data_IF_979422597718
#
_entry.id   IF_979422597718
#
_cell.length_a   1.000
_cell.length_b   1.000
_cell.length_c   1.000
_cell.angle_alpha   90.00
_cell.angle_beta   90.00
_cell.angle_gamma   90.00
#
_symmetry.space_group_name_H-M   'P 1'
#
loop_
_entity.id
_entity.type
_entity.pdbx_description
1 polymer ?
#
# COMPACT_ATOMS: atom_id res chain seq x y z
N UNK A 1 -52.96 -23.30 -44.46
CA UNK A 1 -51.99 -22.53 -43.34
C UNK A 1 -52.60 -22.13 -42.56
N UNK A 2 -52.66 -22.21 -41.39
CA UNK A 2 -53.17 -21.04 -40.06
C UNK A 2 -51.62 -20.93 -39.33
N UNK A 3 -51.42 -19.81 -39.07
CA UNK A 3 -49.97 -19.65 -38.23
C UNK A 3 -50.24 -19.76 -36.96
N UNK A 4 -49.17 -20.47 -36.40
CA UNK A 4 -49.09 -21.05 -35.11
C UNK A 4 -49.51 -19.74 -33.79
N UNK A 5 -49.81 -19.34 -33.00
CA UNK A 5 -49.87 -18.32 -32.26
C UNK A 5 -48.16 -17.65 -31.51
N UNK A 6 -47.83 -16.59 -31.69
CA UNK A 6 -46.82 -15.75 -30.98
C UNK A 6 -47.01 -16.34 -29.22
N UNK A 7 -45.37 -16.72 -28.75
CA UNK A 7 -45.14 -16.74 -27.54
C UNK A 7 -44.94 -15.49 -27.14
N UNK A 8 -45.89 -14.71 -26.41
CA UNK A 8 -45.65 -13.79 -25.55
C UNK A 8 -44.86 -14.10 -24.49
N UNK A 9 -43.84 -13.81 -24.80
CA UNK A 9 -42.76 -14.33 -23.42
C UNK A 9 -42.98 -12.74 -22.37
N UNK A 10 -43.88 -13.41 -21.46
CA UNK A 10 -44.08 -12.44 -20.42
C UNK A 10 -43.00 -12.18 -19.24
N UNK A 11 -41.71 -11.16 -19.30
CA UNK A 11 -40.57 -11.32 -18.32
C UNK A 11 -41.08 -11.89 -17.27
N UNK A 12 -40.55 -12.35 -16.56
CA UNK A 12 -40.91 -12.80 -14.84
C UNK A 12 -40.53 -11.77 -13.96
N UNK A 13 -41.64 -11.56 -13.84
CA UNK A 13 -41.75 -10.40 -12.58
C UNK A 13 -41.31 -10.76 -11.30
N UNK A 14 -40.43 -10.86 -10.93
CA UNK A 14 -39.89 -11.09 -9.44
C UNK A 14 -40.39 -10.00 -8.35
N UNK A 15 -40.92 -10.51 -7.32
CA UNK A 15 -41.46 -9.37 -6.26
C UNK A 15 -39.95 -9.12 -5.93
N UNK A 16 -39.97 -8.00 -5.35
CA UNK A 16 -38.51 -7.59 -4.38
C UNK A 16 -39.22 -8.11 -3.04
N UNK A 17 -38.21 -8.67 -2.35
CA UNK A 17 -38.51 -9.38 -1.00
C UNK A 17 -38.99 -8.06 -0.16
N UNK A 18 -40.15 -8.76 0.83
CA UNK A 18 -40.62 -7.76 1.87
C UNK A 18 -39.48 -7.89 2.78
N UNK A 19 -40.35 -6.17 3.04
CA UNK A 19 -39.22 -5.89 4.27
C UNK A 19 -39.58 -5.62 5.61
N UNK A 20 -38.71 -6.10 6.43
CA UNK A 20 -39.45 -6.32 8.29
C UNK A 20 -38.43 -5.24 8.69
N UNK A 21 -38.66 -3.95 9.47
CA UNK A 21 -37.71 -3.12 9.69
C UNK A 21 -37.25 -3.46 10.90
N UNK A 22 -38.02 -4.50 11.79
CA UNK A 22 -37.55 -4.89 13.40
C UNK A 22 -36.80 -6.46 13.03
N UNK A 23 -36.57 -6.73 12.21
CA UNK A 23 -35.24 -7.39 12.73
C UNK A 23 -34.21 -7.43 13.27
N UNK A 24 -32.90 -8.33 13.59
CA UNK A 24 -32.11 -7.86 14.65
C UNK A 24 -31.11 -6.69 13.89
N UNK A 25 -30.86 -6.93 12.76
CA UNK A 25 -30.15 -5.99 11.89
C UNK A 25 -30.76 -4.46 11.54
N UNK A 26 -32.52 -4.17 11.33
CA UNK A 26 -32.73 -3.19 11.44
C UNK A 26 -32.30 -2.62 9.73
N UNK A 27 -32.81 -3.03 9.14
CA UNK A 27 -33.26 -2.65 7.47
C UNK A 27 -32.66 -3.14 6.43
N UNK A 28 -31.86 -4.72 6.43
CA UNK A 28 -32.09 -5.86 5.59
C UNK A 28 -30.86 -5.28 4.41
N UNK A 29 -30.80 -3.85 4.24
CA UNK A 29 -29.26 -3.26 3.25
C UNK A 29 -28.21 -3.13 4.29
N UNK A 30 -26.87 -3.75 3.57
CA UNK A 30 -25.62 -3.36 3.97
C UNK A 30 -25.94 -2.09 4.38
N UNK A 31 -25.31 -1.44 5.31
CA UNK A 31 -25.53 -0.31 6.29
C UNK A 31 -23.71 0.25 6.02
N UNK A 32 -23.76 0.73 4.34
CA UNK A 32 -21.90 1.35 4.88
C UNK A 32 -22.31 2.39 5.45
N UNK A 33 -21.57 2.13 6.80
CA UNK A 33 -21.26 3.32 7.23
C UNK A 33 -19.76 3.82 6.96
N UNK A 34 -20.46 5.58 6.41
CA UNK A 34 -18.97 6.67 5.97
C UNK A 34 -18.29 7.09 7.61
N UNK A 35 -17.44 6.98 7.94
CA UNK A 35 -17.07 7.49 9.13
C UNK A 35 -16.45 8.67 8.51
N UNK A 36 -16.35 9.52 8.77
CA UNK A 36 -15.59 10.84 8.58
C UNK A 36 -14.73 11.15 9.65
N UNK A 37 -13.36 10.15 9.48
CA UNK A 37 -12.14 10.33 10.36
C UNK A 37 -11.67 12.11 9.89
N UNK A 38 -11.82 12.51 11.65
CA UNK A 38 -10.88 13.99 11.76
C UNK A 38 -10.79 14.75 10.54
N UNK A 39 -11.07 15.92 10.10
CA UNK A 39 -11.19 16.43 9.32
C UNK A 39 -9.78 17.31 8.63
N UNK A 40 -8.53 16.96 9.01
CA UNK A 40 -7.72 16.93 8.99
C UNK A 40 -7.43 16.81 7.56
N UNK A 41 -7.39 17.29 6.78
CA UNK A 41 -7.35 16.42 4.87
C UNK A 41 -5.84 15.62 5.12
N UNK A 42 -5.94 14.56 4.98
CA UNK A 42 -5.03 13.54 4.91
C UNK A 42 -4.48 13.46 3.50
N UNK A 43 -3.65 14.17 2.84
CA UNK A 43 -2.58 14.42 1.66
C UNK A 43 -2.18 13.32 1.16
N UNK A 44 -1.36 12.22 2.13
CA UNK A 44 -0.52 11.23 1.67
C UNK A 44 -0.32 10.29 2.58
N UNK A 45 -0.15 9.15 2.53
CA UNK A 45 -0.08 7.78 3.33
C UNK A 45 1.61 7.66 3.53
N UNK A 46 2.16 7.61 4.53
CA UNK A 46 3.42 7.34 4.67
C UNK A 46 3.73 5.97 5.33
N UNK A 47 4.31 4.86 4.63
CA UNK A 47 4.44 3.77 5.29
C UNK A 47 5.23 3.51 6.48
N UNK A 48 5.17 3.09 7.58
CA UNK A 48 5.92 3.03 8.51
C UNK A 48 6.39 1.17 8.78
N UNK A 49 5.89 0.70 7.67
CA UNK A 49 5.92 -0.99 7.95
C UNK A 49 6.55 -1.31 6.40
N UNK A 50 6.71 -2.87 6.09
CA UNK A 50 6.96 -3.49 4.31
C UNK A 50 6.03 -3.37 3.91
N UNK A 51 4.98 -3.86 4.74
CA UNK A 51 3.28 -3.91 3.41
C UNK A 51 3.02 -2.63 3.63
N UNK A 52 2.87 -1.43 4.25
CA UNK A 52 2.22 0.02 3.91
C UNK A 52 3.63 0.10 2.53
N UNK A 53 5.22 0.37 2.67
CA UNK A 53 5.57 0.61 1.48
C UNK A 53 5.22 -0.04 0.23
N UNK A 54 5.17 -1.52 0.39
CA UNK A 54 4.76 -2.19 -0.89
C UNK A 54 3.47 -1.77 -1.89
N UNK A 55 2.21 -1.43 -1.09
CA UNK A 55 1.11 -0.90 -1.24
C UNK A 55 1.13 0.11 -1.53
N UNK A 56 2.15 1.47 -1.18
CA UNK A 56 1.98 2.80 -1.18
C UNK A 56 2.92 2.83 -2.75
N UNK A 57 3.43 1.71 -3.30
CA UNK A 57 3.84 1.65 -4.55
C UNK A 57 3.21 0.99 -5.96
N UNK A 58 2.14 -0.21 -4.95
CA UNK A 58 1.34 -0.55 -5.87
C UNK A 58 0.42 -0.75 -5.07
N UNK A 59 -1.04 0.38 -5.39
CA UNK A 59 -2.23 0.70 -5.10
C UNK A 59 -2.90 -0.56 -4.94
N UNK A 60 -2.65 -1.39 -6.12
CA UNK A 60 -3.49 -2.00 -6.49
C UNK A 60 -3.64 -3.39 -5.66
N UNK A 61 -2.69 -3.90 -4.40
CA UNK A 61 -2.54 -4.67 -3.37
C UNK A 61 -2.96 -3.57 -1.98
N UNK A 62 -3.64 -2.55 -2.17
CA UNK A 62 -3.93 -1.53 -1.04
C UNK A 62 -4.56 -2.61 -0.03
N UNK A 63 -4.34 -2.64 1.17
CA UNK A 63 -5.29 -3.41 2.66
C UNK A 63 -5.83 -2.53 3.38
N UNK A 64 -7.17 -1.79 3.88
CA UNK A 64 -7.19 -1.46 4.90
C UNK A 64 -6.46 -1.55 6.53
N UNK A 65 -6.02 -1.13 6.81
CA UNK A 65 -4.47 -1.31 8.07
C UNK A 65 -3.88 -0.22 9.03
N UNK A 66 -3.46 -0.42 9.75
CA UNK A 66 -2.63 0.66 10.44
C UNK A 66 -1.13 1.03 10.23
N UNK A 67 -0.80 0.02 9.05
CA UNK A 67 0.42 0.23 8.69
C UNK A 67 1.12 1.54 7.76
N UNK A 68 0.34 2.59 8.26
CA UNK A 68 0.41 3.69 7.45
C UNK A 68 0.43 5.02 8.52
N UNK A 69 1.34 6.03 8.62
CA UNK A 69 1.32 7.17 9.27
C UNK A 69 0.54 7.84 8.17
N UNK A 70 0.08 9.28 8.54
CA UNK A 70 -0.73 10.50 7.74
C UNK A 70 0.27 11.73 7.70
N UNK A 71 0.54 12.14 6.00
CA UNK A 71 0.59 13.01 6.32
C UNK A 71 -0.51 14.73 5.71
N UNK A 72 -0.56 15.53 6.41
CA UNK A 72 -1.40 16.25 6.42
C UNK A 72 -1.07 17.82 5.42
N UNK A 73 0.06 17.68 5.72
CA UNK A 73 1.22 18.84 4.86
C UNK A 73 0.72 20.68 5.63
N UNK A 74 0.20 20.30 7.13
CA UNK A 74 -0.25 21.66 7.43
C UNK A 74 -1.44 21.83 6.36
N UNK A 75 -2.32 21.64 5.68
CA UNK A 75 -3.07 21.50 4.70
C UNK A 75 -3.29 21.85 3.27
N UNK A 76 -1.30 21.96 2.44
CA UNK A 76 -0.86 22.06 1.49
C UNK A 76 -0.68 20.54 1.42
N UNK A 77 -1.14 20.45 0.02
CA UNK A 77 -0.75 18.67 -0.39
C UNK A 77 0.71 18.88 -0.67
N UNK A 78 0.79 19.81 -1.01
CA UNK A 78 2.45 19.86 -1.84
C UNK A 78 3.83 20.03 -0.97
N UNK A 79 3.38 20.49 0.37
CA UNK A 79 4.26 19.89 1.90
C UNK A 79 4.65 18.80 2.11
N UNK A 80 3.77 17.43 1.48
CA UNK A 80 3.83 16.31 1.86
C UNK A 80 5.22 15.91 0.81
N UNK A 81 5.54 14.64 2.05
CA UNK A 81 6.86 14.45 1.25
C UNK A 81 6.80 13.25 0.27
N UNK A 82 5.45 12.58 -0.31
CA UNK A 82 5.32 12.22 -1.48
C UNK A 82 5.34 13.23 -2.73
N UNK A 83 5.59 14.78 -2.72
CA UNK A 83 5.75 15.92 -3.74
C UNK A 83 7.00 16.24 -2.98
N UNK A 84 7.70 16.32 -2.16
CA UNK A 84 9.07 17.09 -1.41
C UNK A 84 10.23 16.04 -1.68
N UNK A 85 9.90 15.24 -1.48
CA UNK A 85 10.90 14.01 -1.70
C UNK A 85 11.45 13.84 -3.01
N UNK A 86 12.56 13.27 -3.85
CA UNK A 86 13.50 12.88 -4.22
C UNK A 86 14.79 11.94 -3.42
N UNK A 87 14.59 10.33 -3.46
CA UNK A 87 15.58 10.28 -2.52
C UNK A 87 16.14 9.21 -3.53
N UNK A 88 17.85 9.67 -4.34
CA UNK A 88 18.65 8.78 -4.60
C UNK A 88 19.68 8.54 -4.02
N UNK A 89 19.86 6.96 -3.96
CA UNK A 89 20.76 6.44 -3.70
C UNK A 89 22.08 6.20 -4.24
N UNK A 90 22.78 7.28 -4.11
CA UNK A 90 24.74 7.57 -4.78
C UNK A 90 25.25 6.06 -4.54
N UNK A 91 25.37 4.62 -4.67
CA UNK A 91 26.19 3.73 -4.25
C UNK A 91 26.22 2.82 -6.05
N UNK A 92 27.44 2.69 -5.45
CA UNK A 92 27.51 1.43 -6.26
C UNK A 92 27.69 -0.02 -6.11
N UNK A 93 26.71 -0.87 -5.72
CA UNK A 93 26.62 -2.21 -6.54
C UNK A 93 24.91 -2.06 -7.25
N UNK A 94 24.82 -3.40 -8.05
CA UNK A 94 23.87 -3.68 -8.98
C UNK A 94 22.51 -4.03 -7.87
N UNK A 95 23.14 -4.37 -6.65
CA UNK A 95 23.18 -5.24 -5.52
C UNK A 95 22.90 -4.62 -4.25
N UNK A 96 22.25 -3.78 -3.77
CA UNK A 96 21.79 -3.39 -2.38
C UNK A 96 20.64 -3.93 -1.25
N UNK A 97 21.31 -3.97 -0.25
CA UNK A 97 19.78 -4.43 1.33
C UNK A 97 19.41 -3.05 1.34
N UNK A 98 18.13 -3.23 2.27
CA UNK A 98 17.88 -2.62 3.18
C UNK A 98 17.73 -3.54 4.21
N UNK A 99 18.19 -3.32 5.53
CA UNK A 99 17.89 -3.87 6.95
C UNK A 99 17.22 -3.52 7.97
N UNK A 100 16.46 -4.21 7.91
CA UNK A 100 15.30 -3.61 9.39
C UNK A 100 15.80 -4.20 11.08
N UNK A 101 16.47 -3.40 11.60
CA UNK A 101 16.13 -3.89 12.80
C UNK A 101 15.22 -3.77 13.81
N UNK A 102 15.38 -4.84 14.77
CA UNK A 102 14.07 -5.40 15.72
C UNK A 102 13.38 -3.61 16.35
N UNK A 103 13.48 -2.53 16.72
CA UNK A 103 13.03 -1.48 16.70
C UNK A 103 12.04 -0.17 15.50
N UNK A 104 12.81 -0.89 14.36
CA UNK A 104 11.68 -0.54 13.49
C UNK A 104 12.41 0.42 12.74
N UNK A 105 14.53 1.02 12.84
CA UNK A 105 14.80 1.75 12.00
C UNK A 105 15.47 0.70 10.92
N UNK A 106 15.75 1.77 9.97
CA UNK A 106 16.19 1.02 8.44
C UNK A 106 17.71 1.66 8.02
N UNK A 107 18.83 0.27 7.76
CA UNK A 107 19.89 0.71 7.31
C UNK A 107 19.81 0.35 6.11
N UNK A 108 20.71 0.58 5.03
CA UNK A 108 21.03 0.02 3.72
C UNK A 108 22.44 -0.18 3.64
N UNK A 109 22.88 -1.29 3.16
CA UNK A 109 24.54 -1.55 2.75
C UNK A 109 24.33 -2.53 1.52
N UNK A 110 25.53 -2.77 1.03
CA UNK A 110 26.13 -3.91 -0.01
C UNK A 110 26.35 -5.17 0.75
N UNK A 111 26.86 -5.56 1.94
CA UNK A 111 27.35 -6.55 2.23
C UNK A 111 26.30 -7.03 3.30
N UNK A 112 26.04 -8.06 2.82
CA UNK A 112 24.43 -9.29 3.26
C UNK A 112 25.33 -9.84 4.50
N UNK A 113 26.34 -10.54 4.54
CA UNK A 113 27.05 -11.29 4.59
C UNK A 113 27.71 -10.86 6.48
N UNK A 114 28.23 -9.28 6.23
CA UNK A 114 28.63 -8.93 7.27
C UNK A 114 27.47 -8.28 8.21
N UNK A 115 26.45 -8.81 7.86
CA UNK A 115 25.25 -8.53 8.54
C UNK A 115 25.12 -7.01 9.96
N UNK A 116 24.86 -6.73 10.78
CA UNK A 116 25.03 -5.54 11.41
C UNK A 116 26.71 -5.22 11.24
N UNK A 117 27.41 -5.91 11.09
CA UNK A 117 28.86 -5.09 11.21
C UNK A 117 29.39 -4.52 10.12
N UNK A 118 28.33 -4.81 8.97
CA UNK A 118 28.91 -3.70 7.70
C UNK A 118 28.87 -2.40 8.10
N UNK A 119 29.16 -1.76 7.27
CA UNK A 119 28.94 -0.01 6.95
C UNK A 119 27.12 0.31 6.59
N UNK A 120 26.63 0.68 7.70
CA UNK A 120 25.16 0.70 7.83
C UNK A 120 25.18 2.21 7.30
N UNK A 121 24.23 2.70 6.54
CA UNK A 121 24.19 3.73 6.40
C UNK A 121 22.62 3.77 6.32
N UNK A 122 21.80 4.84 7.40
CA UNK A 122 20.59 4.77 8.14
C UNK A 122 19.44 5.16 6.85
N UNK A 123 18.35 4.86 6.65
CA UNK A 123 17.64 5.63 5.74
C UNK A 123 16.10 5.34 6.36
N UNK A 124 14.87 6.16 5.77
CA UNK A 124 13.41 6.23 6.47
C UNK A 124 12.72 5.54 5.10
N UNK A 125 11.77 4.94 6.06
CA UNK A 125 10.59 4.69 4.85
C UNK A 125 9.72 5.54 4.21
N UNK A 126 9.89 6.96 4.48
CA UNK A 126 9.45 8.10 3.66
C UNK A 126 10.51 8.12 2.33
N UNK A 127 11.93 8.04 2.90
CA UNK A 127 12.82 7.84 1.62
C UNK A 127 13.13 6.63 0.59
N UNK A 128 12.32 5.92 1.19
CA UNK A 128 12.26 4.24 0.68
C UNK A 128 11.06 4.48 -0.29
N UNK A 129 10.05 4.70 -0.13
CA UNK A 129 9.05 5.75 -0.77
C UNK A 129 9.07 6.66 -2.33
N UNK A 130 10.25 7.62 -1.81
CA UNK A 130 11.00 8.70 -2.68
C UNK A 130 11.71 8.01 -3.44
N UNK A 131 12.01 6.67 -3.72
CA UNK A 131 13.20 6.51 -4.63
C UNK A 131 13.21 6.96 -5.69
N UNK A 132 13.92 7.51 -6.13
CA UNK A 132 13.99 7.98 -7.75
C UNK A 132 13.65 6.52 -8.52
N UNK A 133 13.34 7.29 -9.84
CA UNK A 133 13.38 5.91 -11.55
C UNK A 133 14.89 5.63 -11.28
N UNK A 134 14.15 4.21 -11.69
CA UNK A 134 15.82 2.57 -11.90
C UNK A 134 15.74 1.95 -10.60
N UNK A 135 14.89 2.30 -9.15
CA UNK A 135 15.17 1.39 -8.16
C UNK A 135 13.87 0.54 -8.03
N UNK A 136 14.20 -0.94 -7.75
CA UNK A 136 13.04 -1.48 -7.05
C UNK A 136 13.21 -2.69 -6.07
N UNK A 137 12.34 -2.52 -4.77
CA UNK A 137 12.10 -3.05 -4.18
C UNK A 137 12.08 -5.32 -4.55
N UNK A 138 12.50 -5.70 -3.67
CA UNK A 138 12.72 -7.28 -3.94
C UNK A 138 11.36 -7.10 -2.55
N UNK A 139 11.09 -9.30 -2.04
CA UNK A 139 10.62 -9.44 -1.48
C UNK A 139 11.90 -9.61 0.06
N UNK A 140 10.51 -9.23 1.53
CA UNK A 140 11.25 -9.50 2.34
C UNK A 140 12.30 -10.73 2.52
N UNK A 141 13.01 -10.99 3.32
CA UNK A 141 14.04 -12.15 3.13
C UNK A 141 14.78 -12.40 4.58
N UNK A 142 14.87 -13.00 5.36
CA UNK A 142 15.48 -13.40 6.80
C UNK A 142 16.53 -14.13 6.43
N UNK A 143 17.85 -13.34 7.45
CA UNK A 143 18.69 -14.13 7.65
C UNK A 143 19.14 -14.80 9.60
N UNK A 144 20.49 -14.95 9.59
CA UNK A 144 20.92 -14.75 11.42
C UNK A 144 21.08 -13.55 11.80
N UNK A 145 20.81 -12.39 11.36
CA UNK A 145 21.20 -10.74 11.65
C UNK A 145 19.92 -10.33 12.47
N UNK A 146 18.91 -11.24 10.62
CA UNK A 146 17.60 -9.86 10.76
C UNK A 146 16.57 -9.66 9.56
N UNK A 147 15.64 -9.42 9.09
CA UNK A 147 15.13 -9.31 7.82
C UNK A 147 15.63 -8.06 7.23
N UNK A 148 15.67 -8.07 6.06
CA UNK A 148 16.39 -7.48 4.76
C UNK A 148 14.98 -7.48 3.60
N UNK A 149 15.40 -6.56 3.06
CA UNK A 149 15.18 -6.36 1.54
C UNK A 149 16.02 -5.45 0.48
N UNK A 150 16.03 -6.73 -0.31
CA UNK A 150 17.06 -6.21 -1.60
C UNK A 150 16.32 -5.05 -2.36
N UNK A 151 17.53 -4.05 -2.63
CA UNK A 151 17.25 -3.33 -3.74
C UNK A 151 17.90 -3.31 -4.50
N UNK A 152 17.28 -3.71 -6.05
CA UNK A 152 17.26 -3.83 -7.87
C UNK A 152 17.37 -2.71 -8.37
N UNK A 153 18.48 -2.31 -9.11
CA UNK A 153 18.46 -1.27 -10.21
C UNK A 153 17.39 -2.06 -11.15
N UNK A 154 16.54 -1.24 -11.33
CA UNK A 154 15.41 -1.21 -12.31
C UNK A 154 16.09 -1.28 -13.82
N UNK A 155 16.48 -2.65 -14.52
CA UNK A 155 16.87 -2.38 -16.01
C UNK A 155 15.83 -1.30 -16.92
N UNK A 156 16.79 -0.52 -17.75
CA UNK A 156 15.93 0.32 -18.30
C UNK A 156 15.29 -0.29 -19.44
N UNK A 157 13.78 -0.15 -19.50
CA UNK A 157 13.26 -0.84 -21.01
C UNK A 157 12.79 -0.26 -22.11
#
# INVERSE_FOLDING_TARGET
MPQLPEETTVPIYLEGPSCDPRGPDGDGRNRLRIDSIDPQPRWALRPRTFAGLRESMNTAIAQWGSHFDVCSGGGECSACFRFTRRHNIQSPPDALIVRLHPDGSLHYTSDVKAGWNASLTPIAWDDLASLEEGWSLGRVLRDEHSQYIPLNRARPR
#
